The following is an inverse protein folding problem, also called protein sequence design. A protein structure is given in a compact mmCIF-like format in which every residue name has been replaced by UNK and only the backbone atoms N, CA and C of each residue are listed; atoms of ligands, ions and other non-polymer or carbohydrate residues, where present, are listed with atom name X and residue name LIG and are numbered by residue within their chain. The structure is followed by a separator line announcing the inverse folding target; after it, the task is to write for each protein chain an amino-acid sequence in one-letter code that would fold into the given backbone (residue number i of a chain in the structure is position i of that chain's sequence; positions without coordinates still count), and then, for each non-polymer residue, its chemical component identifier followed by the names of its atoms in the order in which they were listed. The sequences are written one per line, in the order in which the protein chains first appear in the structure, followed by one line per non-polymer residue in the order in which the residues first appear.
data_IF_043455610278
#
_entry.id   IF_043455610278
#
_cell.length_a   1.000
_cell.length_b   1.000
_cell.length_c   1.000
_cell.angle_alpha   90.00
_cell.angle_beta   90.00
_cell.angle_gamma   90.00
#
_symmetry.space_group_name_H-M   'P 1'
#
loop_
_entity.id
_entity.type
_entity.pdbx_description
1 polymer ?
#
# COMPACT_ATOMS: atom_id res chain seq x y z
N UNK A 1 -27.38 33.18 47.20
CA UNK A 1 -27.48 33.29 45.85
C UNK A 1 -27.44 32.89 45.08
N UNK A 2 -28.45 32.45 43.88
CA UNK A 2 -27.86 31.14 42.82
C UNK A 2 -27.82 32.11 42.08
N UNK A 3 -26.80 31.46 41.39
CA UNK A 3 -26.80 32.02 39.39
C UNK A 3 -26.41 30.40 38.95
N UNK A 4 -27.64 29.67 38.73
CA UNK A 4 -27.72 28.64 37.34
C UNK A 4 -27.44 29.25 36.40
N UNK A 5 -26.05 28.44 35.49
CA UNK A 5 -25.65 28.63 34.10
C UNK A 5 -27.13 27.72 33.72
N UNK A 6 -27.50 28.49 32.65
CA UNK A 6 -28.55 27.97 31.77
C UNK A 6 -27.63 26.48 30.70
N UNK A 7 -27.81 25.48 30.60
CA UNK A 7 -27.19 24.37 29.86
C UNK A 7 -28.21 24.89 28.50
N UNK A 8 -27.36 25.44 27.63
CA UNK A 8 -27.42 24.88 26.23
C UNK A 8 -27.82 23.73 25.47
N UNK A 9 -29.17 23.42 25.22
CA UNK A 9 -29.46 22.27 24.86
C UNK A 9 -28.50 22.02 23.27
N UNK A 10 -26.99 21.44 23.47
CA UNK A 10 -26.95 21.49 21.65
C UNK A 10 -27.27 20.55 21.49
N UNK A 11 -27.63 20.40 19.54
CA UNK A 11 -28.23 20.00 18.92
C UNK A 11 -27.12 18.46 18.47
N UNK A 12 -27.61 17.74 18.91
CA UNK A 12 -27.03 16.35 18.58
C UNK A 12 -26.06 16.71 17.41
N UNK A 13 -24.95 16.58 17.18
CA UNK A 13 -23.80 16.58 16.19
C UNK A 13 -24.44 15.26 15.62
N UNK A 14 -24.41 15.14 14.23
CA UNK A 14 -24.24 14.28 13.51
C UNK A 14 -22.85 12.90 14.19
N UNK A 15 -23.85 11.58 14.82
CA UNK A 15 -22.92 10.58 14.85
C UNK A 15 -21.33 10.94 14.47
N UNK A 16 -20.64 10.09 15.37
CA UNK A 16 -19.28 9.95 14.69
C UNK A 16 -18.67 8.78 13.65
N UNK A 17 -20.45 8.10 14.09
CA UNK A 17 -21.02 6.88 12.77
C UNK A 17 -20.81 7.92 11.23
N UNK A 18 -21.11 9.13 10.76
CA UNK A 18 -21.31 9.28 9.37
C UNK A 18 -19.85 9.70 9.14
N UNK A 19 -18.75 9.74 9.83
CA UNK A 19 -17.42 10.12 9.79
C UNK A 19 -16.58 9.27 9.20
N UNK A 20 -16.69 8.19 9.29
CA UNK A 20 -16.16 6.69 9.11
C UNK A 20 -16.25 6.25 7.95
N UNK A 21 -17.37 7.22 7.41
CA UNK A 21 -17.51 6.48 5.61
C UNK A 21 -16.12 6.94 4.73
N UNK A 22 -15.12 6.61 4.82
CA UNK A 22 -14.11 7.36 4.37
C UNK A 22 -14.00 6.77 2.85
N UNK A 23 -14.66 5.64 2.10
CA UNK A 23 -14.86 5.00 1.02
C UNK A 23 -15.60 5.94 -0.21
N UNK A 24 -16.51 6.59 0.14
CA UNK A 24 -18.01 7.27 -0.37
C UNK A 24 -16.87 8.25 -1.49
N UNK A 25 -17.01 8.05 -2.38
CA UNK A 25 -17.31 8.86 -3.65
C UNK A 25 -18.87 8.18 -3.52
N UNK A 26 -20.08 9.58 -3.88
CA UNK A 26 -21.32 9.25 -4.37
C UNK A 26 -21.58 8.74 -5.60
N UNK A 27 -20.47 8.91 -6.83
CA UNK A 27 -20.86 8.15 -8.29
C UNK A 27 -20.41 6.74 -7.52
N UNK A 28 -19.84 6.06 -7.09
CA UNK A 28 -19.49 4.38 -6.37
C UNK A 28 -21.13 3.97 -5.99
N UNK A 29 -21.42 4.65 -5.17
CA UNK A 29 -22.73 4.36 -4.92
C UNK A 29 -23.62 4.58 -5.69
N UNK A 30 -23.95 5.50 -6.64
CA UNK A 30 -24.83 5.52 -7.84
C UNK A 30 -24.49 4.40 -8.74
N UNK A 31 -23.52 3.93 -9.17
CA UNK A 31 -23.09 3.01 -9.93
C UNK A 31 -23.60 2.19 -9.70
N UNK A 32 -23.84 1.32 -8.02
CA UNK A 32 -24.23 0.62 -7.50
C UNK A 32 -25.80 0.22 -7.57
N UNK A 33 -26.59 1.24 -7.66
CA UNK A 33 -27.95 1.67 -7.38
C UNK A 33 -28.22 1.50 -8.68
N UNK A 34 -27.57 2.35 -9.87
CA UNK A 34 -28.27 2.57 -10.69
C UNK A 34 -28.13 0.71 -11.91
N UNK A 35 -27.16 0.09 -11.58
CA UNK A 35 -26.86 -1.13 -12.32
C UNK A 35 -28.64 -2.47 -11.81
N UNK A 36 -28.93 -1.82 -10.35
CA UNK A 36 -30.28 -2.52 -9.45
C UNK A 36 -31.62 -2.12 -10.82
N UNK A 37 -31.30 -1.10 -11.88
CA UNK A 37 -32.61 -0.96 -12.68
C UNK A 37 -32.56 -1.45 -13.85
N UNK A 38 -31.22 -1.67 -14.41
CA UNK A 38 -31.11 -1.65 -16.22
C UNK A 38 -30.22 -3.16 -16.53
N UNK A 39 -30.33 -4.21 -15.84
CA UNK A 39 -28.96 -5.19 -16.18
C UNK A 39 -30.15 -6.22 -16.01
N UNK A 40 -29.95 -6.70 -17.85
CA UNK A 40 -30.66 -8.43 -18.35
C UNK A 40 -29.30 -9.27 -18.09
N UNK A 41 -29.72 -9.97 -17.29
CA UNK A 41 -28.93 -11.05 -16.58
C UNK A 41 -28.32 -11.21 -15.06
N UNK A 42 -27.71 -12.20 -15.30
CA UNK A 42 -26.40 -12.08 -13.83
C UNK A 42 -25.68 -11.51 -13.57
N UNK A 43 -25.91 -10.42 -12.56
CA UNK A 43 -24.96 -9.00 -12.38
C UNK A 43 -23.67 -9.91 -10.86
N UNK A 44 -22.76 -9.48 -11.50
CA UNK A 44 -21.47 -9.88 -10.52
C UNK A 44 -20.60 -8.54 -10.15
N UNK A 45 -19.83 -8.78 -9.05
CA UNK A 45 -19.31 -7.20 -8.39
C UNK A 45 -18.28 -7.79 -8.18
N UNK A 46 -16.92 -7.20 -8.53
CA UNK A 46 -15.54 -7.67 -8.15
C UNK A 46 -15.11 -6.54 -7.11
N UNK A 47 -14.88 -6.46 -5.92
CA UNK A 47 -14.05 -5.84 -4.98
C UNK A 47 -13.04 -6.09 -4.72
N UNK A 48 -11.76 -5.54 -4.69
CA UNK A 48 -10.82 -5.12 -4.37
C UNK A 48 -9.84 -3.91 -4.34
N UNK A 49 -9.08 -4.82 -3.47
CA UNK A 49 -8.29 -2.97 -2.35
C UNK A 49 -7.76 -2.40 -3.21
N UNK A 50 -8.45 -1.35 -3.67
CA UNK A 50 -7.84 -0.07 -4.62
C UNK A 50 -7.12 0.79 -3.37
N UNK A 51 -6.16 1.45 -3.27
CA UNK A 51 -5.51 2.27 -2.92
C UNK A 51 -6.08 3.47 -3.07
N UNK A 52 -7.60 3.31 -2.31
CA UNK A 52 -7.91 4.95 -1.99
C UNK A 52 -7.19 6.31 -2.22
N UNK A 53 -7.12 7.25 -3.46
CA UNK A 53 -6.85 8.68 -3.22
C UNK A 53 -7.36 9.32 -2.61
N UNK A 54 -6.90 8.62 -1.35
CA UNK A 54 -7.17 9.72 0.41
C UNK A 54 -5.67 9.90 0.96
N UNK A 55 -5.53 11.14 0.63
CA UNK A 55 -4.50 12.11 1.18
C UNK A 55 -4.59 11.71 2.47
N UNK A 56 -3.20 12.11 3.03
CA UNK A 56 -2.64 12.37 4.25
C UNK A 56 -3.61 12.11 5.01
N UNK A 57 -2.96 10.32 6.22
CA UNK A 57 -3.29 9.93 7.35
C UNK A 57 -2.37 9.25 7.69
N UNK A 58 -1.81 9.19 9.17
CA UNK A 58 -0.53 9.18 9.61
C UNK A 58 -0.38 7.73 10.89
N UNK A 59 -0.77 6.74 10.78
CA UNK A 59 -0.97 5.74 11.64
C UNK A 59 -0.28 4.48 10.56
N UNK A 60 -0.17 2.91 11.04
CA UNK A 60 0.14 1.68 9.92
C UNK A 60 -1.56 1.87 9.25
N UNK A 61 -1.12 1.99 8.04
CA UNK A 61 -1.98 2.00 7.26
C UNK A 61 -3.42 1.38 7.58
N UNK A 62 -4.53 2.24 8.25
CA UNK A 62 -5.77 1.13 8.41
C UNK A 62 -6.36 0.76 7.62
N UNK A 63 -6.91 -0.74 7.75
CA UNK A 63 -7.22 -1.66 6.62
C UNK A 63 -8.22 -0.04 5.43
N UNK A 64 -8.06 -0.22 4.63
CA UNK A 64 -8.92 0.67 3.38
C UNK A 64 -9.89 0.41 3.52
N UNK A 65 -10.79 1.48 3.92
CA UNK A 65 -12.21 1.43 4.46
C UNK A 65 -13.00 1.11 2.99
N UNK A 66 -13.68 -0.36 4.16
CA UNK A 66 -14.46 -1.19 3.59
C UNK A 66 -15.73 -0.65 3.59
N UNK A 67 -16.52 -0.47 2.22
CA UNK A 67 -17.57 -0.23 2.26
C UNK A 67 -18.72 -0.70 3.50
N UNK A 68 -19.35 -0.44 4.08
CA UNK A 68 -20.90 -1.14 4.44
C UNK A 68 -21.54 -2.18 3.96
N UNK A 69 -21.42 -3.44 4.56
CA UNK A 69 -22.02 -5.00 3.24
C UNK A 69 -23.68 -4.36 2.85
N UNK A 70 -24.35 -3.65 4.16
CA UNK A 70 -26.01 -3.58 3.73
C UNK A 70 -25.43 -1.97 2.58
N UNK A 71 -24.37 -1.72 2.29
CA UNK A 71 -24.81 -0.51 1.19
C UNK A 71 -25.21 -1.56 -0.17
N UNK A 72 -24.95 -2.90 -0.05
CA UNK A 72 -25.05 -3.76 -1.41
C UNK A 72 -26.47 -4.39 -1.26
N UNK A 73 -27.06 -4.40 -0.12
CA UNK A 73 -28.66 -4.90 0.17
C UNK A 73 -29.48 -4.21 -1.06
N UNK A 74 -30.33 -5.28 -1.75
CA UNK A 74 -31.08 -4.98 -2.39
C UNK A 74 -30.67 -4.61 -4.34
N UNK A 75 -29.25 -4.66 -4.49
CA UNK A 75 -28.15 -4.23 -5.62
C UNK A 75 -28.59 -5.14 -6.76
N UNK A 76 -28.75 -6.17 -6.43
CA UNK A 76 -29.11 -7.79 -7.46
C UNK A 76 -28.21 -8.43 -7.79
N UNK A 77 -26.87 -8.43 -6.95
CA UNK A 77 -25.85 -9.19 -7.63
C UNK A 77 -26.02 -10.46 -7.39
N UNK A 78 -25.69 -11.43 -8.01
CA UNK A 78 -25.79 -12.51 -7.79
C UNK A 78 -24.16 -13.58 -7.29
N UNK A 79 -22.96 -12.63 -7.55
CA UNK A 79 -21.69 -13.37 -7.10
C UNK A 79 -21.08 -11.60 -6.53
N UNK A 80 -20.33 -12.21 -5.58
CA UNK A 80 -19.48 -10.92 -5.30
C UNK A 80 -18.15 -12.10 -5.09
N UNK A 81 -17.12 -11.23 -6.14
CA UNK A 81 -15.26 -11.67 -5.63
C UNK A 81 -15.13 -10.46 -4.92
N UNK A 82 -14.28 -10.91 -3.67
CA UNK A 82 -13.28 -10.16 -2.74
C UNK A 82 -11.81 -10.34 -3.30
N UNK A 83 -11.06 -9.49 -3.94
CA UNK A 83 -9.75 -9.93 -4.24
C UNK A 83 -8.69 -9.03 -3.51
N UNK A 84 -7.49 -9.71 -3.01
CA UNK A 84 -6.48 -9.47 -2.17
C UNK A 84 -7.01 -9.23 -0.50
N UNK A 85 -8.23 -9.76 -0.10
CA UNK A 85 -9.26 -9.16 0.73
C UNK A 85 -10.25 -10.04 1.15
N UNK A 86 -10.41 -10.81 2.70
CA UNK A 86 -11.55 -10.81 3.59
C UNK A 86 -12.53 -9.67 3.90
N UNK A 87 -11.62 -8.70 3.86
CA UNK A 87 -12.25 -7.35 4.94
C UNK A 87 -12.25 -7.49 6.31
N UNK A 88 -12.32 -6.19 7.14
CA UNK A 88 -12.44 -6.32 8.40
C UNK A 88 -13.81 -6.58 8.93
N UNK A 89 -13.74 -7.14 10.34
CA UNK A 89 -15.11 -7.46 10.96
C UNK A 89 -16.27 -8.21 10.76
N UNK A 90 -15.92 -9.60 9.91
CA UNK A 90 -16.91 -10.29 9.14
C UNK A 90 -17.30 -9.75 8.21
N UNK A 91 -16.83 -9.32 7.32
CA UNK A 91 -17.47 -8.41 6.30
C UNK A 91 -17.88 -9.20 5.20
N UNK A 92 -16.99 -10.33 4.63
CA UNK A 92 -17.27 -11.50 4.10
C UNK A 92 -18.27 -12.09 4.65
N UNK A 93 -18.86 -12.16 5.61
CA UNK A 93 -19.84 -13.01 6.06
C UNK A 93 -20.93 -12.30 6.18
N UNK A 94 -20.84 -10.69 6.31
CA UNK A 94 -21.86 -10.07 6.25
C UNK A 94 -22.38 -9.52 5.25
N UNK A 95 -21.39 -9.59 3.74
CA UNK A 95 -22.16 -9.50 2.80
C UNK A 95 -22.58 -11.22 1.80
N UNK A 96 -22.25 -11.96 2.62
CA UNK A 96 -23.24 -13.47 1.95
C UNK A 96 -24.40 -13.67 3.06
N UNK A 97 -24.72 -12.53 3.68
CA UNK A 97 -26.54 -12.70 3.54
C UNK A 97 -27.23 -11.78 2.58
N UNK A 98 -26.96 -11.08 1.73
CA UNK A 98 -27.10 -10.12 0.70
C UNK A 98 -26.86 -10.72 -0.52
N UNK A 99 -26.02 -11.34 -0.74
CA UNK A 99 -25.31 -11.54 -2.27
C UNK A 99 -25.19 -13.26 -2.00
N UNK A 100 -26.12 -13.84 -3.15
CA UNK A 100 -26.56 -15.21 -2.98
C UNK A 100 -24.90 -16.24 -3.47
N UNK A 101 -23.83 -15.49 -3.52
CA UNK A 101 -22.85 -16.69 -4.10
C UNK A 101 -21.08 -15.26 -3.40
N UNK A 102 -20.77 -15.53 -2.20
CA UNK A 102 -19.06 -14.76 -1.88
C UNK A 102 -18.34 -15.71 -2.20
N UNK A 103 -16.97 -15.51 -2.89
CA UNK A 103 -15.89 -16.11 -3.40
C UNK A 103 -14.79 -14.81 -2.96
N UNK A 104 -13.86 -15.58 -1.92
CA UNK A 104 -12.87 -14.23 -1.43
C UNK A 104 -11.50 -15.07 -1.88
N UNK A 105 -10.39 -14.50 -2.21
CA UNK A 105 -9.10 -14.24 -2.02
C UNK A 105 -8.26 -13.75 -1.50
N UNK A 106 -7.17 -14.17 -0.82
CA UNK A 106 -6.40 -13.41 0.29
C UNK A 106 -5.01 -14.42 0.25
N UNK A 107 -3.62 -14.37 0.27
CA UNK A 107 -2.72 -14.47 0.71
C UNK A 107 -2.04 -14.71 1.60
N UNK A 108 -2.62 -13.53 2.75
CA UNK A 108 -1.69 -13.01 3.99
C UNK A 108 -1.52 -14.18 4.88
N UNK A 109 -0.90 -14.56 5.37
CA UNK A 109 -0.53 -15.11 6.97
C UNK A 109 -1.57 -14.48 8.25
N UNK A 110 -1.77 -13.85 7.56
CA UNK A 110 -2.53 -13.08 8.90
C UNK A 110 -4.28 -12.77 8.83
N UNK A 111 -3.96 -13.25 7.74
CA UNK A 111 -5.97 -13.64 6.87
C UNK A 111 -6.16 -14.88 7.39
N UNK A 112 -4.86 -15.81 7.33
CA UNK A 112 -5.31 -17.23 7.51
C UNK A 112 -5.34 -17.53 8.95
N UNK A 113 -4.76 -16.62 10.17
CA UNK A 113 -4.46 -16.69 11.28
C UNK A 113 -6.14 -15.83 11.95
N UNK A 114 -6.96 -15.56 11.02
CA UNK A 114 -8.00 -14.85 11.42
C UNK A 114 -9.14 -15.58 10.70
N UNK A 115 -9.09 -16.85 9.94
CA UNK A 115 -10.17 -17.87 9.89
C UNK A 115 -11.08 -18.41 10.78
N UNK A 116 -9.94 -18.92 11.56
CA UNK A 116 -10.92 -19.53 13.02
C UNK A 116 -11.88 -18.47 13.51
N UNK A 117 -11.85 -17.61 13.43
CA UNK A 117 -12.62 -16.45 14.19
C UNK A 117 -13.98 -15.68 13.94
N UNK A 118 -13.73 -16.22 12.60
CA UNK A 118 -15.07 -16.01 11.82
C UNK A 118 -15.93 -16.70 12.04
N UNK A 119 -15.81 -17.99 12.80
CA UNK A 119 -17.17 -18.85 13.15
C UNK A 119 -17.43 -20.34 11.59
N UNK A 120 -18.70 -20.27 12.03
CA UNK A 120 -19.22 -20.84 10.89
C UNK A 120 -19.51 -20.16 9.61
N UNK A 121 -18.94 -20.41 8.24
CA UNK A 121 -19.02 -19.82 7.08
C UNK A 121 -20.19 -20.68 6.43
N UNK A 122 -21.23 -19.98 5.93
CA UNK A 122 -22.67 -20.52 5.19
C UNK A 122 -21.78 -21.04 4.09
N UNK A 123 -22.85 -21.98 3.31
CA UNK A 123 -21.92 -22.71 2.29
C UNK A 123 -21.73 -21.45 0.74
N UNK A 124 -22.58 -20.05 0.92
CA UNK A 124 -22.38 -19.52 -0.09
C UNK A 124 -21.58 -18.61 0.34
N UNK A 125 -20.55 -18.89 1.02
CA UNK A 125 -19.24 -18.05 1.38
C UNK A 125 -17.78 -19.05 0.90
N UNK A 126 -17.79 -18.60 0.02
CA UNK A 126 -16.17 -19.74 -0.11
C UNK A 126 -15.11 -18.72 -0.33
N UNK A 127 -13.87 -19.32 0.56
CA UNK A 127 -13.01 -18.58 1.58
C UNK A 127 -11.37 -19.94 0.69
N UNK A 128 -11.15 -19.06 -0.51
CA UNK A 128 -9.51 -18.85 -1.03
C UNK A 128 -8.21 -18.72 -0.46
N UNK A 129 -7.96 -18.91 0.64
CA UNK A 129 -6.74 -18.77 1.38
C UNK A 129 -5.61 -19.21 1.13
N UNK A 130 -4.95 -18.68 0.29
CA UNK A 130 -3.54 -19.49 0.51
C UNK A 130 -2.00 -18.30 0.29
N UNK A 131 -1.32 -19.22 1.36
CA UNK A 131 -0.40 -18.95 1.33
C UNK A 131 0.83 -18.82 0.78
N UNK A 132 0.76 -19.63 0.12
CA UNK A 132 1.85 -20.00 -0.82
C UNK A 132 1.73 -19.64 -2.01
N UNK A 133 0.40 -18.76 -2.59
CA UNK A 133 0.32 -18.36 -3.77
C UNK A 133 -0.22 -17.11 -3.65
N UNK A 134 0.35 -16.10 -4.47
CA UNK A 134 -0.39 -14.74 -4.43
C UNK A 134 -2.06 -14.34 -5.01
N UNK A 135 -2.84 -13.70 -4.43
CA UNK A 135 -4.12 -13.84 -4.68
C UNK A 135 -4.35 -13.52 -5.99
N UNK A 136 -3.34 -12.64 -6.78
CA UNK A 136 -3.28 -12.58 -8.18
C UNK A 136 -3.72 -14.15 -9.04
N UNK A 137 -2.36 -14.64 -8.47
CA UNK A 137 -2.56 -16.12 -9.30
C UNK A 137 -3.29 -16.60 -8.87
N UNK A 138 -4.12 -16.84 -7.38
CA UNK A 138 -5.11 -17.91 -7.35
C UNK A 138 -6.73 -17.63 -7.92
N UNK A 139 -6.59 -16.44 -7.82
CA UNK A 139 -7.85 -15.57 -8.97
C UNK A 139 -7.64 -15.69 -10.50
N UNK A 140 -6.32 -16.04 -11.16
CA UNK A 140 -6.49 -16.13 -12.39
C UNK A 140 -6.39 -17.69 -12.63
N UNK A 141 -6.20 -18.87 -11.66
CA UNK A 141 -6.30 -20.20 -11.60
C UNK A 141 -7.85 -20.46 -11.31
N UNK A 142 -8.08 -19.62 -10.61
CA UNK A 142 -9.94 -19.97 -10.52
C UNK A 142 -10.36 -20.08 -11.53
N UNK A 143 -10.53 -18.75 -12.11
CA UNK A 143 -11.15 -17.81 -13.45
C UNK A 143 -11.06 -19.10 -14.59
N UNK A 144 -9.43 -19.43 -14.75
CA UNK A 144 -9.54 -20.64 -15.86
C UNK A 144 -9.92 -22.10 -15.37
N UNK A 145 -9.58 -22.62 -14.49
CA UNK A 145 -10.37 -23.98 -14.17
C UNK A 145 -11.92 -23.56 -13.98
N UNK A 146 -12.81 -22.75 -13.47
CA UNK A 146 -14.35 -22.29 -13.78
C UNK A 146 -14.52 -22.40 -15.32
N UNK A 147 -13.69 -22.17 -16.10
CA UNK A 147 -14.09 -22.07 -17.82
C UNK A 147 -13.58 -23.14 -17.94
N UNK A 148 -12.86 -23.98 -17.83
CA UNK A 148 -12.50 -25.19 -18.06
C UNK A 148 -14.00 -26.65 -17.38
N UNK A 149 -14.57 -26.01 -16.90
CA UNK A 149 -15.14 -27.14 -16.01
C UNK A 149 -17.02 -26.38 -16.38
N UNK A 150 -16.95 -25.52 -16.61
CA UNK A 150 -18.59 -25.03 -17.21
C UNK A 150 -18.95 -25.58 -18.84
N UNK A 151 -17.49 -25.37 -19.26
CA UNK A 151 -17.21 -26.12 -20.95
C UNK A 151 -16.41 -27.44 -21.31
N UNK A 152 -16.58 -28.15 -20.53
CA UNK A 152 -16.70 -29.63 -20.73
C UNK A 152 -17.12 -30.17 -20.89
N UNK A 153 -18.72 -29.87 -21.12
CA UNK A 153 -19.72 -30.40 -21.89
C UNK A 153 -20.24 -30.05 -23.51
N UNK A 154 -18.91 -28.95 -23.95
CA UNK A 154 -19.15 -28.60 -25.38
C UNK A 154 -17.46 -28.56 -25.38
N UNK A 155 -17.69 -29.38 -27.24
CA UNK A 155 -16.18 -30.03 -27.37
C UNK A 155 -15.47 -28.90 -27.99
N UNK A 156 -15.45 -27.53 -27.51
CA UNK A 156 -14.37 -26.42 -27.87
C UNK A 156 -13.75 -25.87 -26.49
N UNK A 157 -12.15 -26.51 -26.60
CA UNK A 157 -11.66 -25.99 -25.43
C UNK A 157 -11.23 -24.42 -25.51
N UNK A 158 -11.91 -23.27 -25.32
CA UNK A 158 -12.06 -22.12 -25.30
C UNK A 158 -11.35 -21.71 -24.04
N UNK A 159 -9.90 -21.10 -23.87
CA UNK A 159 -9.16 -20.99 -22.80
C UNK A 159 -9.99 -19.10 -22.44
N UNK A 160 -9.39 -18.48 -21.16
CA UNK A 160 -9.52 -17.76 -20.75
C UNK A 160 -9.24 -16.22 -21.38
N UNK A 161 -7.70 -16.71 -21.84
CA UNK A 161 -7.33 -15.79 -23.15
C UNK A 161 -6.42 -16.39 -24.12
N UNK A 162 -6.63 -15.69 -25.01
CA UNK A 162 -5.83 -16.97 -26.25
C UNK A 162 -4.11 -16.66 -25.86
N UNK A 163 -3.20 -17.83 -26.68
CA UNK A 163 -1.95 -18.51 -26.38
C UNK A 163 -1.03 -16.78 -25.96
N UNK A 164 -1.15 -16.18 -26.53
CA UNK A 164 -0.54 -15.32 -26.98
C UNK A 164 -0.67 -14.07 -25.26
N UNK A 165 -2.05 -13.67 -25.03
CA UNK A 165 -2.42 -12.95 -24.22
C UNK A 165 -1.54 -14.23 -22.68
N UNK A 166 -2.47 -15.27 -23.01
CA UNK A 166 -2.25 -16.36 -21.38
C UNK A 166 -0.88 -15.92 -21.31
N UNK A 167 0.63 -16.38 -22.32
CA UNK A 167 1.82 -16.39 -21.78
C UNK A 167 2.15 -14.74 -21.52
N UNK A 168 1.67 -13.72 -22.01
CA UNK A 168 1.92 -12.31 -21.39
C UNK A 168 1.79 -12.00 -19.57
N UNK A 169 0.11 -12.33 -20.07
CA UNK A 169 -0.48 -11.97 -18.06
C UNK A 169 0.32 -13.43 -17.20
N UNK A 170 0.37 -14.97 -17.75
CA UNK A 170 1.32 -15.31 -16.64
C UNK A 170 2.88 -14.58 -16.26
N UNK A 171 3.13 -14.52 -17.48
CA UNK A 171 4.44 -13.56 -17.22
C UNK A 171 4.57 -12.31 -15.98
N UNK A 172 3.29 -11.48 -16.30
CA UNK A 172 3.18 -10.27 -15.22
C UNK A 172 3.05 -10.86 -14.04
N UNK A 173 2.33 -12.09 -13.80
CA UNK A 173 1.92 -12.80 -12.43
C UNK A 173 3.23 -13.37 -11.87
N UNK A 174 3.89 -13.97 -12.77
CA UNK A 174 5.28 -14.08 -11.85
C UNK A 174 5.79 -13.53 -11.33
N UNK A 175 5.76 -12.39 -11.43
CA UNK A 175 6.75 -11.25 -11.00
C UNK A 175 5.84 -10.81 -9.81
N UNK A 176 4.22 -10.71 -9.98
CA UNK A 176 3.67 -10.32 -8.91
C UNK A 176 3.69 -11.22 -7.96
N UNK A 177 3.39 -12.14 -7.86
CA UNK A 177 3.50 -13.44 -6.51
C UNK A 177 5.27 -13.59 -5.79
N UNK A 178 6.03 -13.21 -6.70
CA UNK A 178 7.50 -13.18 -6.03
C UNK A 178 7.88 -11.73 -5.21
N UNK A 179 6.98 -10.74 -5.79
CA UNK A 179 6.87 -9.76 -4.83
C UNK A 179 5.76 -9.95 -3.28
N UNK A 180 4.95 -10.72 -3.96
CA UNK A 180 3.44 -10.64 -2.91
C UNK A 180 4.40 -11.57 -1.54
N UNK A 181 5.10 -12.37 -2.19
CA UNK A 181 5.66 -13.75 -1.63
C UNK A 181 6.74 -13.33 -0.90
N UNK A 182 7.20 -11.89 -1.32
CA UNK A 182 8.75 -11.46 -0.91
C UNK A 182 9.79 -12.76 -1.01
N UNK A 183 9.72 -13.05 -1.70
CA UNK A 183 10.72 -14.08 -2.76
C UNK A 183 11.99 -13.52 -3.03
N UNK A 184 11.43 -12.10 -3.46
CA UNK A 184 12.37 -11.26 -4.62
C UNK A 184 13.39 -12.02 -5.56
N UNK A 185 13.27 -13.09 -5.93
CA UNK A 185 14.17 -14.46 -6.82
C UNK A 185 14.08 -14.01 -8.07
N UNK A 186 12.76 -13.17 -8.74
CA UNK A 186 13.52 -12.99 -10.17
C UNK A 186 14.25 -11.55 -10.45
N UNK A 187 14.79 -11.97 -11.51
CA UNK A 187 15.98 -10.62 -11.92
C UNK A 187 14.68 -9.22 -12.13
N UNK A 188 15.34 -8.39 -11.28
CA UNK A 188 15.14 -7.04 -11.50
C UNK A 188 13.60 -6.83 -10.65
N UNK A 189 12.81 -8.04 -9.95
CA UNK A 189 11.68 -8.10 -9.24
C UNK A 189 11.31 -6.51 -8.78
N UNK A 190 12.16 -5.33 -7.72
CA UNK A 190 12.15 -4.65 -7.19
C UNK A 190 12.05 -3.32 -8.13
N UNK A 191 12.39 -3.56 -9.41
CA UNK A 191 12.43 -2.77 -10.33
C UNK A 191 11.01 -2.59 -11.62
N UNK A 192 10.79 -3.86 -11.72
CA UNK A 192 9.24 -4.78 -11.74
C UNK A 192 8.27 -3.67 -11.27
N UNK A 193 8.20 -4.19 -9.29
CA UNK A 193 7.18 -3.31 -8.23
C UNK A 193 7.35 -1.72 -8.55
N UNK A 194 8.28 -1.40 -8.49
CA UNK A 194 8.31 0.05 -8.52
C UNK A 194 7.79 0.58 -9.93
N UNK A 195 8.31 -0.09 -10.96
CA UNK A 195 7.55 0.13 -12.49
C UNK A 195 5.57 0.11 -12.35
N UNK A 196 5.17 -1.10 -12.38
CA UNK A 196 3.75 -1.47 -11.81
C UNK A 196 3.46 -0.76 -10.63
N UNK A 197 4.16 -0.12 -10.04
CA UNK A 197 2.91 0.74 -8.73
C UNK A 197 2.74 2.07 -9.43
N UNK A 198 4.00 2.63 -9.87
CA UNK A 198 3.85 3.77 -11.00
C UNK A 198 2.41 3.96 -11.89
N UNK A 199 2.53 2.87 -12.77
CA UNK A 199 1.48 2.94 -13.52
C UNK A 199 0.25 2.14 -12.76
N UNK A 200 0.12 1.59 -11.62
CA UNK A 200 -1.59 1.24 -11.17
C UNK A 200 -1.64 2.73 -10.35
N UNK A 201 -1.15 3.73 -10.64
CA UNK A 201 -1.02 5.09 -10.46
C UNK A 201 -2.09 5.58 -11.50
N UNK A 202 -1.91 5.42 -12.48
CA UNK A 202 -2.56 5.92 -13.34
C UNK A 202 -3.58 4.70 -14.18
N UNK A 203 -3.62 3.41 -13.79
CA UNK A 203 -4.80 2.86 -14.04
C UNK A 203 -6.00 3.40 -13.98
N UNK A 204 -6.85 3.98 -14.62
CA UNK A 204 -8.25 4.66 -14.20
C UNK A 204 -9.21 3.86 -16.17
N UNK A 205 -9.63 2.50 -15.86
CA UNK A 205 -10.37 2.14 -16.94
C UNK A 205 -11.74 2.98 -17.20
N UNK A 206 -12.06 3.94 -16.93
CA UNK A 206 -13.00 5.08 -17.27
C UNK A 206 -12.41 5.62 -18.40
N UNK A 207 -11.45 6.28 -18.09
CA UNK A 207 -10.65 6.98 -19.34
C UNK A 207 -9.87 6.54 -19.91
N UNK A 208 -9.30 5.39 -19.80
CA UNK A 208 -8.59 4.63 -20.43
C UNK A 208 -9.07 3.02 -20.45
N UNK A 209 -10.24 3.11 -21.35
CA UNK A 209 -10.68 1.81 -21.70
C UNK A 209 -9.61 0.29 -21.62
N UNK A 210 -8.84 0.68 -22.73
CA UNK A 210 -7.61 0.00 -23.26
C UNK A 210 -6.54 0.22 -22.26
N UNK A 211 -6.50 0.15 -21.37
CA UNK A 211 -5.49 0.26 -20.05
C UNK A 211 -4.43 -1.14 -19.82
N UNK A 212 -5.43 -2.37 -19.80
CA UNK A 212 -5.08 -3.36 -19.58
C UNK A 212 -4.69 -4.09 -20.76
N UNK A 213 -5.11 -3.46 -22.42
CA UNK A 213 -3.94 -4.12 -22.87
C UNK A 213 -2.52 -3.27 -23.20
N UNK A 214 -2.63 -2.10 -23.17
CA UNK A 214 -1.37 -1.41 -23.10
C UNK A 214 -0.50 -1.32 -21.68
N UNK A 215 -0.26 -2.02 -20.80
CA UNK A 215 0.09 -2.16 -19.64
C UNK A 215 0.61 -3.46 -19.22
N UNK A 216 0.46 -4.42 -19.79
CA UNK A 216 0.97 -6.22 -19.35
C UNK A 216 2.16 -6.29 -20.27
N UNK A 217 3.07 -5.94 -20.23
CA UNK A 217 4.02 -6.21 -20.84
C UNK A 217 5.48 -6.11 -19.66
N UNK A 218 6.03 -7.59 -19.76
CA UNK A 218 7.43 -7.28 -18.57
C UNK A 218 8.55 -6.75 -19.39
N UNK A 219 8.13 -6.72 -20.48
CA UNK A 219 9.57 -5.89 -21.13
C UNK A 219 9.71 -4.80 -20.48
N UNK A 220 8.10 -3.96 -21.28
CA UNK A 220 8.27 -2.82 -20.70
C UNK A 220 8.05 -2.22 -19.64
N UNK A 221 7.35 -2.92 -18.66
CA UNK A 221 7.74 -2.73 -17.00
C UNK A 221 9.15 -2.99 -16.46
N UNK A 222 9.70 -4.06 -17.28
CA UNK A 222 11.29 -3.47 -16.45
C UNK A 222 12.22 -2.35 -17.42
N UNK A 223 12.06 -1.87 -18.67
CA UNK A 223 12.47 -1.01 -18.90
C UNK A 223 11.97 0.52 -18.75
N UNK A 224 10.94 0.56 -18.35
CA UNK A 224 10.12 1.87 -17.61
C UNK A 224 10.86 2.02 -16.16
N UNK A 225 10.96 0.68 -15.46
CA UNK A 225 11.49 1.26 -14.13
C UNK A 225 12.83 0.79 -13.81
N UNK A 226 13.62 0.59 -14.62
CA UNK A 226 15.21 1.13 -14.86
C UNK A 226 15.13 2.70 -15.06
N UNK A 227 14.47 3.05 -16.23
CA UNK A 227 14.35 4.76 -16.74
C UNK A 227 13.79 5.55 -15.14
N UNK A 228 12.95 5.22 -14.80
CA UNK A 228 12.18 5.66 -13.63
C UNK A 228 13.21 5.98 -12.30
N UNK A 229 13.89 4.64 -12.07
CA UNK A 229 15.13 4.66 -10.87
C UNK A 229 16.36 5.26 -11.66
N UNK A 230 17.10 5.54 -12.49
CA UNK A 230 17.61 6.30 -13.21
C UNK A 230 17.50 7.68 -12.80
N UNK A 231 16.01 8.11 -13.21
CA UNK A 231 15.34 9.46 -13.55
C UNK A 231 15.08 9.94 -11.49
N UNK A 232 15.18 9.03 -10.77
CA UNK A 232 14.69 9.45 -9.43
C UNK A 232 16.30 9.58 -9.03
N UNK A 233 17.19 8.71 -9.71
CA UNK A 233 18.77 9.05 -8.87
C UNK A 233 18.93 10.14 -9.33
N UNK A 234 19.15 10.40 -10.60
CA UNK A 234 19.14 12.38 -11.13
C UNK A 234 18.76 13.27 -10.62
N UNK A 235 17.51 12.93 -10.35
CA UNK A 235 16.98 14.14 -9.12
C UNK A 235 17.04 13.91 -8.03
N UNK A 236 17.48 12.95 -7.51
CA UNK A 236 18.21 12.97 -6.02
C UNK A 236 19.10 13.48 -5.83
N UNK A 237 20.09 13.49 -7.02
CA UNK A 237 21.64 14.17 -7.14
C UNK A 237 21.05 15.26 -6.98
N UNK A 238 20.63 16.45 -8.04
CA UNK A 238 20.46 17.49 -8.44
C UNK A 238 19.79 18.31 -6.75
N UNK A 239 19.09 17.37 -5.83
CA UNK A 239 18.94 17.94 -4.48
C UNK A 239 19.93 18.29 -3.28
N UNK A 240 20.78 17.29 -3.57
CA UNK A 240 22.07 17.23 -2.57
C UNK A 240 22.93 18.17 -2.92
N UNK A 241 22.06 19.85 -2.01
CA UNK A 241 23.20 20.90 -2.32
C UNK A 241 23.82 21.13 -0.85
N UNK A 242 25.18 21.25 -0.55
CA UNK A 242 25.56 21.49 0.82
C UNK A 242 25.22 20.80 1.75
N UNK A 243 25.43 19.20 2.13
CA UNK A 243 25.03 18.69 3.43
C UNK A 243 25.64 18.84 4.52
N UNK A 244 24.98 18.70 5.18
CA UNK A 244 25.56 19.32 6.57
C UNK A 244 25.72 17.79 8.02
N UNK A 245 26.55 18.08 8.81
CA UNK A 245 26.32 17.20 9.74
C UNK A 245 25.53 17.24 10.62
N UNK A 246 25.32 15.88 11.27
CA UNK A 246 24.48 16.10 12.24
C UNK A 246 25.50 14.59 13.24
N UNK A 247 24.67 15.03 14.89
CA UNK A 247 24.72 14.18 15.73
C UNK A 247 23.92 13.33 15.53
N UNK A 248 23.92 12.32 15.73
CA UNK A 248 22.50 11.66 15.55
C UNK A 248 22.20 10.93 17.07
N UNK A 249 21.09 11.52 17.88
CA UNK A 249 20.86 11.24 19.11
C UNK A 249 22.06 12.01 19.97
N UNK A 250 22.20 13.05 19.70
CA UNK A 250 23.36 14.25 20.34
C UNK A 250 24.42 13.01 20.06
N UNK A 251 24.88 12.33 19.34
CA UNK A 251 26.33 12.20 19.05
C UNK A 251 26.02 10.46 19.77
N UNK A 252 24.79 10.01 20.51
CA UNK A 252 24.59 8.59 21.22
C UNK A 252 24.54 7.54 19.84
N UNK A 253 24.34 7.96 18.87
CA UNK A 253 24.21 7.30 17.77
C UNK A 253 25.65 7.52 16.32
N UNK A 254 26.47 8.44 16.83
CA UNK A 254 27.57 8.14 16.03
C UNK A 254 27.36 9.86 14.87
N UNK A 255 27.60 10.18 14.20
CA UNK A 255 27.77 11.59 13.41
C UNK A 255 27.39 10.71 12.04
N UNK A 256 26.58 11.62 10.85
CA UNK A 256 26.20 11.42 9.61
C UNK A 256 26.01 12.69 8.76
N UNK A 257 25.41 12.14 7.22
CA UNK A 257 25.27 13.23 6.54
C UNK A 257 23.96 13.22 6.66
N UNK A 258 23.48 14.22 6.68
CA UNK A 258 21.84 14.92 6.45
C UNK A 258 21.36 16.00 5.45
N UNK A 259 20.50 16.05 4.83
CA UNK A 259 19.97 17.12 4.31
C UNK A 259 18.40 17.46 4.50
N UNK A 260 17.89 19.13 4.93
CA UNK A 260 16.73 19.01 4.87
C UNK A 260 15.41 19.20 2.99
N UNK A 261 15.28 18.19 2.77
CA UNK A 261 14.19 18.58 1.67
C UNK A 261 12.55 18.34 2.00
N UNK A 262 12.80 19.67 2.36
CA UNK A 262 10.99 20.02 2.56
C UNK A 262 10.85 20.00 0.85
N UNK A 263 9.04 19.74 1.08
CA UNK A 263 8.58 19.18 -0.29
C UNK A 263 9.12 18.21 -1.13
N UNK A 264 10.13 17.64 -0.95
CA UNK A 264 10.87 16.92 -1.62
C UNK A 264 11.05 15.62 -1.11
N UNK A 265 10.11 15.35 -0.17
CA UNK A 265 9.61 13.72 0.78
C UNK A 265 9.72 12.51 -0.14
N UNK A 266 9.35 12.76 -1.53
CA UNK A 266 9.07 11.15 -2.84
C UNK A 266 10.42 10.94 -2.85
N UNK A 267 11.82 11.92 -2.62
CA UNK A 267 13.13 11.10 -3.13
C UNK A 267 13.64 10.82 -1.90
N UNK A 268 13.34 10.91 -0.31
CA UNK A 268 13.97 10.42 0.60
C UNK A 268 14.47 9.05 0.30
N UNK A 269 14.35 8.48 -0.36
CA UNK A 269 14.83 7.03 -0.37
C UNK A 269 16.41 6.82 -0.91
N UNK A 270 16.20 7.60 -2.30
CA UNK A 270 17.16 8.08 -3.28
C UNK A 270 18.06 8.68 -2.77
N UNK A 271 18.09 10.00 -1.79
CA UNK A 271 18.54 10.73 -1.47
C UNK A 271 18.90 10.21 -0.19
N UNK A 272 18.67 9.39 0.67
CA UNK A 272 19.21 9.04 1.86
C UNK A 272 20.03 7.50 1.79
N UNK A 273 20.00 6.94 0.43
CA UNK A 273 20.67 6.06 -0.04
C UNK A 273 22.59 7.04 -0.80
N UNK A 274 22.17 7.82 -1.14
CA UNK A 274 23.62 8.66 -2.00
C UNK A 274 24.23 9.65 -0.51
N UNK A 275 23.77 10.41 0.73
CA UNK A 275 23.92 10.48 1.70
C UNK A 275 24.95 9.43 2.41
N UNK A 276 24.20 8.44 2.29
CA UNK A 276 25.15 7.19 3.20
C UNK A 276 26.55 6.93 2.64
N UNK A 277 25.97 6.71 1.22
CA UNK A 277 27.58 6.83 0.49
C UNK A 277 28.45 7.85 1.02
N UNK A 278 28.01 9.13 0.92
CA UNK A 278 28.84 10.04 1.28
C UNK A 278 29.31 10.72 2.67
N UNK A 279 28.73 9.64 3.62
CA UNK A 279 28.79 9.98 4.93
C UNK A 279 29.79 8.87 5.21
N UNK A 280 29.96 7.49 4.09
CA UNK A 280 30.87 6.79 4.28
C UNK A 280 32.41 7.64 4.25
N UNK A 281 31.86 7.82 2.34
CA UNK A 281 33.53 8.50 2.06
C UNK A 281 33.76 9.49 3.25
N UNK A 282 33.15 10.36 4.17
CA UNK A 282 33.92 11.20 4.66
C UNK A 282 34.48 11.00 6.01
N UNK A 283 34.04 9.44 6.05
CA UNK A 283 34.80 8.78 7.64
C UNK A 283 33.31 9.06 8.45
N UNK A 284 32.11 9.07 8.00
CA UNK A 284 31.31 9.01 9.51
C UNK A 284 30.43 8.14 8.84
N UNK A 285 29.50 7.66 10.14
CA UNK A 285 29.13 6.25 10.22
C UNK A 285 28.22 6.35 9.49
N UNK A 286 27.94 5.08 8.44
CA UNK A 286 27.26 4.59 6.92
C UNK A 286 26.06 5.23 7.01
N UNK A 287 25.14 6.27 7.35
CA UNK A 287 24.13 6.58 7.19
C UNK A 287 23.88 7.54 6.55
N UNK A 288 22.39 7.79 5.98
CA UNK A 288 22.15 9.05 5.17
C UNK A 288 20.73 9.85 5.77
N UNK A 289 20.54 10.63 6.33
CA UNK A 289 19.11 11.49 7.07
C UNK A 289 19.00 12.63 6.36
N UNK A 290 17.49 12.26 5.47
CA UNK A 290 16.55 12.90 5.06
C UNK A 290 15.72 13.41 5.91
N UNK A 291 15.67 14.81 6.04
CA UNK A 291 14.93 15.46 6.86
C UNK A 291 13.83 16.55 6.30
N UNK A 292 12.55 16.62 6.58
CA UNK A 292 11.74 17.31 5.81
C UNK A 292 10.57 17.53 7.45
N UNK A 293 9.73 18.40 6.35
CA UNK A 293 8.45 19.14 7.38
C UNK A 293 7.18 18.11 7.76
N UNK A 294 6.84 17.32 8.42
CA UNK A 294 5.50 16.84 8.23
C UNK A 294 4.65 16.70 9.47
N UNK A 295 3.09 17.51 9.28
CA UNK A 295 2.52 18.17 10.19
C UNK A 295 3.11 18.91 11.46
N UNK A 296 4.13 19.63 11.22
CA UNK A 296 4.21 20.35 12.26
C UNK A 296 5.82 19.77 12.67
N UNK A 297 6.09 18.53 12.65
CA UNK A 297 7.29 18.08 13.06
C UNK A 297 8.01 18.00 11.84
N UNK A 298 9.37 17.77 12.45
CA UNK A 298 10.61 17.20 11.65
C UNK A 298 10.49 15.66 11.35
N UNK A 299 10.20 15.23 10.05
CA UNK A 299 10.33 13.59 10.03
C UNK A 299 11.75 13.27 9.47
N UNK A 300 12.32 13.00 10.12
CA UNK A 300 13.94 12.21 9.58
C UNK A 300 13.84 10.47 9.16
N UNK A 301 14.23 10.43 7.84
CA UNK A 301 14.32 9.34 7.22
C UNK A 301 15.79 8.88 7.51
N UNK A 302 16.07 7.60 7.60
CA UNK A 302 17.55 7.05 8.10
C UNK A 302 17.84 5.69 6.53
N UNK A 303 18.53 6.31 5.90
CA UNK A 303 19.05 5.11 5.33
C UNK A 303 20.52 4.54 5.02
N UNK A 304 20.35 3.52 4.99
CA UNK A 304 22.20 2.80 5.05
C UNK A 304 22.32 1.78 3.50
N UNK A 305 23.36 2.02 3.03
CA UNK A 305 23.88 0.88 1.77
C UNK A 305 24.65 -0.10 2.92
N UNK A 306 25.20 0.02 3.99
CA UNK A 306 26.02 -0.52 4.50
C UNK A 306 25.00 -1.62 5.16
N UNK A 307 25.17 -3.11 5.19
CA UNK A 307 24.62 -4.14 5.91
C UNK A 307 24.76 -4.54 7.44
N UNK A 308 25.83 -4.28 7.81
CA UNK A 308 26.69 -4.19 9.13
C UNK A 308 25.69 -3.00 10.21
N UNK A 309 25.02 -1.93 9.64
CA UNK A 309 24.18 -1.11 10.25
C UNK A 309 22.79 -1.42 10.18
N UNK A 310 22.48 -0.61 11.37
CA UNK A 310 20.86 -1.01 11.77
C UNK A 310 20.01 0.44 11.98
N UNK A 311 19.92 1.01 11.34
CA UNK A 311 19.12 2.51 11.42
C UNK A 311 17.79 2.41 12.32
N UNK A 312 16.88 1.06 12.54
CA UNK A 312 15.82 0.60 13.04
C UNK A 312 15.80 0.90 14.53
N UNK A 313 17.18 0.24 15.00
CA UNK A 313 17.30 0.56 16.87
C UNK A 313 17.09 2.03 16.83
N UNK A 314 18.02 3.01 15.92
CA UNK A 314 17.82 4.22 16.26
C UNK A 314 16.44 4.98 16.15
N UNK A 315 15.33 4.52 15.25
CA UNK A 315 14.60 5.28 14.83
C UNK A 315 13.74 4.83 16.31
N UNK A 316 13.54 3.61 16.80
CA UNK A 316 12.43 3.28 17.69
C UNK A 316 13.14 3.88 18.99
N UNK A 317 14.33 4.27 19.18
CA UNK A 317 14.52 4.92 20.54
C UNK A 317 13.76 6.58 20.81
N UNK A 318 13.36 6.71 19.16
CA UNK A 318 12.78 8.33 19.34
C UNK A 318 11.22 7.81 18.52
N UNK A 319 10.59 6.23 19.50
CA UNK A 319 9.22 6.01 18.96
C UNK A 319 8.77 6.15 17.59
N UNK A 320 10.19 6.15 16.31
CA UNK A 320 10.00 5.33 14.86
C UNK A 320 9.97 3.95 14.99
N UNK A 321 10.45 3.31 13.25
CA UNK A 321 10.49 2.63 13.20
C UNK A 321 10.61 2.20 11.55
N UNK A 322 11.15 1.13 11.56
CA UNK A 322 11.35 0.67 9.79
C UNK A 322 12.04 -0.68 9.97
N UNK A 323 12.77 -1.16 8.70
CA UNK A 323 13.79 -2.02 8.50
C UNK A 323 15.06 -2.01 8.68
N UNK A 324 16.30 -2.38 9.04
CA UNK A 324 17.34 -1.95 9.17
C UNK A 324 18.35 -1.53 8.31
N UNK A 325 17.75 -1.21 7.17
CA UNK A 325 18.33 -0.28 6.23
C UNK A 325 17.62 0.89 5.88
N UNK A 326 16.31 0.93 6.33
CA UNK A 326 15.48 1.90 6.31
C UNK A 326 14.05 2.21 7.48
N UNK A 327 14.43 3.18 8.00
CA UNK A 327 13.97 3.40 9.05
C UNK A 327 13.19 5.44 9.09
N UNK A 328 12.31 5.55 9.78
CA UNK A 328 12.25 6.73 10.12
C UNK A 328 11.34 7.27 11.63
N UNK A 329 11.18 8.64 12.14
CA UNK A 329 10.89 9.07 13.37
C UNK A 329 10.58 10.57 13.12
N UNK A 330 10.16 10.77 14.39
CA UNK A 330 9.73 12.73 14.66
C UNK A 330 10.17 13.18 15.28
N UNK A 331 10.66 14.30 15.32
CA UNK A 331 11.49 15.11 16.27
C UNK A 331 10.63 16.69 16.16
N UNK A 332 10.50 16.77 17.67
CA UNK A 332 10.29 18.49 17.15
C UNK A 332 11.74 19.45 16.54
N UNK A 333 11.20 20.99 16.18
CA UNK A 333 12.31 21.63 15.75
C UNK A 333 13.74 21.94 16.80
N UNK A 334 13.19 22.28 18.41
CA UNK A 334 14.52 22.26 19.02
C UNK A 334 14.92 20.93 18.91
N UNK A 335 14.49 19.73 19.42
CA UNK A 335 15.45 18.59 19.50
C UNK A 335 15.80 18.32 18.71
N UNK A 336 15.77 18.77 17.11
CA UNK A 336 16.58 18.31 15.85
C UNK A 336 17.68 19.47 15.98
N UNK A 337 17.48 20.66 16.21
CA UNK A 337 18.59 21.66 16.68
C UNK A 337 19.43 21.48 17.30
N UNK A 338 19.44 20.58 18.49
CA UNK A 338 20.01 20.02 19.62
C UNK A 338 21.36 19.18 18.59
N UNK A 339 20.95 18.35 17.83
CA UNK A 339 21.85 17.16 16.96
C UNK A 339 22.60 18.40 15.81
N UNK A 340 22.29 19.55 15.62
CA UNK A 340 23.10 20.47 14.89
C UNK A 340 24.22 21.05 15.16
N UNK A 341 24.04 21.54 16.62
CA UNK A 341 24.50 22.41 17.81
C UNK A 341 25.49 21.61 18.73
N UNK A 342 26.76 22.07 17.91
CA UNK A 342 27.71 21.46 18.43
C UNK A 342 27.74 21.88 19.97
N UNK A 343 27.72 21.48 21.13
CA UNK A 343 28.34 21.75 22.33
C UNK A 343 29.96 20.93 22.23
N UNK A 344 30.69 22.12 22.31
CA UNK A 344 32.40 21.49 22.84
C UNK A 344 31.90 21.51 24.20
N UNK A 345 32.24 20.26 24.47
CA UNK A 345 32.47 20.47 26.00
C UNK A 345 33.52 20.72 26.58
N UNK A 346 33.24 21.13 27.95
CA UNK A 346 34.60 22.12 28.49
C UNK A 346 35.60 21.26 28.41
N UNK A 347 37.02 22.10 27.57
CA UNK A 347 38.05 21.32 28.01
C UNK A 347 38.37 21.28 29.10
N UNK A 348 38.59 20.30 29.61
CA UNK A 348 39.17 20.23 31.55
C UNK A 348 40.93 20.64 31.34
#
# INVERSE_FOLDING_TARGET
MLSRRRRLIGVASPAATELRRAFRSEAALEAIRAHSKDADGPAHLALYNYPTFARRRPLPPPPPPTPPPGDFEGAGFQTCYLLDFIGPNNFALELSRFIPSVIAFDHRRSTLARIPHLGRCPSNLELNIDTTKSSARATFDYFSRNLAEIKSDSDMCEKLLDQEDEERVFNVLKYIEDADLRQWKLPNAKEFQTALRDERAKLNCITNPLVFEQQLDVCNLLSRGKSLAHDRFEAAGKLIHKPFRIHLGRGLHGECLAIRADGNSKLSHEIGLELSKMSTAAGLRPIGAVVFMQRGLLKICLRTTDSSTNTAEIAKAYGGGGKPSSSSFALRMDEFNAWISVKHGPTF
#
